data_IF_486420771957
#
_entry.id   IF_486420771957
#
_cell.length_a   1.000
_cell.length_b   1.000
_cell.length_c   1.000
_cell.angle_alpha   90.00
_cell.angle_beta   90.00
_cell.angle_gamma   90.00
#
_symmetry.space_group_name_H-M   'P 1'
#
loop_
_entity.id
_entity.type
_entity.pdbx_description
1 polymer ?
#
# COMPACT_ATOMS: atom_id res chain seq x y z
N UNK A 1 29.17 3.21 -2.80
CA UNK A 1 28.69 4.79 -2.22
C UNK A 1 27.24 4.67 -2.05
N UNK A 2 26.25 4.83 -1.00
CA UNK A 2 24.63 4.27 -1.18
C UNK A 2 24.31 5.87 -0.29
N UNK A 3 23.70 6.29 -1.29
CA UNK A 3 23.06 7.68 -1.25
C UNK A 3 22.15 7.32 -0.53
N UNK A 4 21.77 7.85 1.09
CA UNK A 4 21.21 7.45 2.29
C UNK A 4 20.32 8.98 2.43
N UNK A 5 19.32 8.52 2.19
CA UNK A 5 17.40 9.31 1.61
C UNK A 5 17.46 9.54 3.27
N UNK A 6 17.56 11.00 3.87
CA UNK A 6 17.29 11.66 5.02
C UNK A 6 15.71 11.28 5.11
N UNK A 7 14.89 10.32 5.52
CA UNK A 7 13.48 10.19 5.79
C UNK A 7 13.25 10.48 7.76
N UNK A 8 12.63 11.26 8.08
CA UNK A 8 12.40 11.94 8.75
C UNK A 8 10.98 10.81 9.78
N UNK A 9 11.29 9.58 10.22
CA UNK A 9 10.40 9.18 10.81
C UNK A 9 10.98 7.45 11.46
N UNK A 10 11.44 7.48 12.23
CA UNK A 10 12.05 6.19 12.88
C UNK A 10 11.11 5.11 12.88
N UNK A 11 10.77 4.76 11.99
CA UNK A 11 10.11 3.37 11.27
C UNK A 11 10.60 2.17 10.81
N UNK A 12 11.39 1.70 11.27
CA UNK A 12 13.39 1.19 11.21
C UNK A 12 12.41 -0.12 10.19
N UNK A 13 11.79 -0.16 9.33
CA UNK A 13 11.08 -1.27 8.40
C UNK A 13 12.46 -2.07 8.00
N UNK A 14 12.37 -2.99 8.97
CA UNK A 14 13.43 -4.60 8.71
C UNK A 14 13.75 -4.31 6.98
N UNK A 15 15.24 -4.48 6.78
CA UNK A 15 15.38 -4.17 5.08
C UNK A 15 14.96 -6.27 4.51
N UNK A 16 14.98 -7.09 5.37
CA UNK A 16 14.37 -8.05 4.83
C UNK A 16 12.66 -8.23 4.97
N UNK A 17 11.74 -7.15 5.26
CA UNK A 17 10.29 -7.04 4.79
C UNK A 17 10.47 -6.48 3.29
N UNK A 18 11.27 -5.94 3.04
CA UNK A 18 11.65 -5.07 1.68
C UNK A 18 11.86 -5.62 0.55
N UNK A 19 12.04 -7.14 0.61
CA UNK A 19 12.95 -7.61 0.00
C UNK A 19 12.00 -8.01 -2.11
N UNK A 20 11.32 -7.55 -2.20
CA UNK A 20 10.58 -7.50 -3.18
C UNK A 20 10.35 -6.29 -3.92
N UNK A 21 10.02 -6.10 -5.44
CA UNK A 21 10.21 -5.23 -6.35
C UNK A 21 10.31 -3.84 -5.81
N UNK A 22 11.12 -3.27 -5.41
CA UNK A 22 11.77 -1.79 -5.63
C UNK A 22 10.61 -1.18 -4.13
N UNK A 23 10.61 -2.12 -3.28
CA UNK A 23 10.74 -1.61 -1.61
C UNK A 23 9.32 -2.27 -1.15
N UNK A 24 8.63 -2.98 -1.72
CA UNK A 24 7.18 -3.51 -1.76
C UNK A 24 7.20 -5.06 -1.51
N UNK A 25 6.95 -5.39 -0.23
CA UNK A 25 6.74 -6.88 0.21
C UNK A 25 6.66 -7.94 -0.86
N UNK A 26 6.99 -9.03 -0.84
CA UNK A 26 6.76 -10.11 -1.71
C UNK A 26 5.26 -10.22 -1.67
N UNK A 27 4.72 -10.57 0.26
CA UNK A 27 3.12 -10.60 0.69
C UNK A 27 2.87 -9.33 1.01
N UNK A 28 1.77 -8.87 0.67
CA UNK A 28 1.17 -8.00 0.68
C UNK A 28 -0.41 -8.20 1.24
N UNK A 29 -0.75 -7.39 2.25
CA UNK A 29 -2.28 -7.48 2.38
C UNK A 29 -3.11 -6.21 2.22
N UNK A 30 -4.30 -6.69 1.79
CA UNK A 30 -5.35 -6.28 1.35
C UNK A 30 -6.77 -6.26 1.91
N UNK A 31 -7.44 -4.78 1.84
CA UNK A 31 -8.51 -4.79 2.28
C UNK A 31 -9.64 -4.90 1.58
N UNK A 32 -10.17 -6.41 1.34
CA UNK A 32 -11.79 -7.02 0.35
C UNK A 32 -12.37 -6.58 0.75
N UNK A 33 -13.22 -5.60 0.17
CA UNK A 33 -14.96 -4.99 0.76
C UNK A 33 -16.34 -5.62 0.24
N UNK A 34 -15.70 -6.83 -0.60
CA UNK A 34 -16.91 -7.71 -1.08
C UNK A 34 -17.06 -7.75 -2.97
N UNK A 35 -17.16 -8.56 -3.36
CA UNK A 35 -17.51 -8.39 -4.89
C UNK A 35 -16.76 -8.10 -5.70
N UNK A 36 -14.97 -8.65 -5.63
CA UNK A 36 -13.65 -8.09 -5.90
C UNK A 36 -13.74 -6.33 -5.91
N UNK A 37 -13.76 -6.19 -4.88
CA UNK A 37 -13.50 -4.84 -4.30
C UNK A 37 -12.85 -4.66 -3.53
N UNK A 38 -11.60 -3.71 -3.53
CA UNK A 38 -10.87 -3.80 -2.43
C UNK A 38 -10.21 -1.99 -2.66
N UNK A 39 -9.81 -1.66 -0.66
CA UNK A 39 -9.98 -0.24 -0.87
C UNK A 39 -9.08 -0.11 -1.33
N UNK A 40 -9.18 1.19 -1.78
CA UNK A 40 -8.16 2.38 -2.44
C UNK A 40 -8.04 3.36 -1.63
N UNK A 41 -7.40 4.57 -2.05
CA UNK A 41 -6.82 5.82 -0.97
C UNK A 41 -6.89 6.55 -2.41
N UNK A 42 -7.40 7.89 -2.22
CA UNK A 42 -6.61 8.76 -2.95
C UNK A 42 -5.93 10.12 -2.76
N UNK A 43 -4.46 9.93 -2.69
CA UNK A 43 -3.72 10.39 -2.19
C UNK A 43 -3.10 11.66 -2.85
N UNK A 44 -2.42 12.23 -1.82
CA UNK A 44 -1.94 13.79 -2.17
C UNK A 44 -0.29 13.53 -2.26
N UNK A 45 0.17 13.36 -3.22
CA UNK A 45 1.90 13.35 -3.17
C UNK A 45 2.56 14.36 -2.70
N UNK A 46 3.68 14.48 -2.28
CA UNK A 46 4.87 15.56 -2.04
C UNK A 46 4.77 16.56 -2.74
N UNK A 47 4.46 16.11 -4.29
CA UNK A 47 4.44 17.47 -5.44
C UNK A 47 3.37 17.71 -5.34
N UNK A 48 2.26 17.88 -5.21
CA UNK A 48 0.96 18.05 -4.96
C UNK A 48 0.40 17.58 -5.80
N UNK A 49 0.29 16.39 -6.51
CA UNK A 49 -0.14 15.23 -7.45
C UNK A 49 -1.22 14.77 -6.42
N UNK A 50 -2.00 14.20 -7.07
CA UNK A 50 -3.08 13.62 -6.93
C UNK A 50 -3.29 12.14 -7.10
N UNK A 51 -3.16 11.14 -6.84
CA UNK A 51 -3.15 9.70 -6.97
C UNK A 51 -4.45 9.02 -6.40
N UNK A 52 -5.03 8.38 -7.85
CA UNK A 52 -5.53 7.26 -6.57
C UNK A 52 -4.59 5.67 -7.15
N UNK A 53 -4.67 5.16 -5.85
CA UNK A 53 -3.80 4.26 -5.79
C UNK A 53 -4.45 2.62 -4.52
N UNK A 54 -4.54 1.43 -5.09
CA UNK A 54 -4.92 0.66 -4.12
C UNK A 54 -3.97 0.58 -2.88
N UNK A 55 -4.96 0.45 -1.60
CA UNK A 55 -4.35 0.13 -0.54
C UNK A 55 -3.35 -1.24 0.00
N UNK A 56 -2.28 -1.41 0.09
CA UNK A 56 -1.33 -2.16 0.27
C UNK A 56 -0.68 -2.13 1.90
N UNK A 57 -1.03 -3.20 2.39
CA UNK A 57 -0.73 -2.99 3.71
C UNK A 57 0.39 -4.17 3.64
N UNK A 58 1.70 -4.05 4.58
CA UNK A 58 2.57 -5.09 5.08
C UNK A 58 2.64 -6.46 5.84
N UNK A 59 1.30 -6.14 6.73
CA UNK A 59 0.88 -7.13 7.39
C UNK A 59 -0.39 -7.06 7.93
N UNK A 60 -1.10 -8.08 8.77
CA UNK A 60 -2.84 -7.79 8.62
C UNK A 60 -3.09 -6.65 9.47
N UNK A 61 -2.02 -6.43 10.80
CA UNK A 61 -2.28 -5.28 11.79
C UNK A 61 -2.26 -3.56 11.22
N UNK A 62 -1.57 -3.96 10.53
CA UNK A 62 -1.26 -2.77 9.51
C UNK A 62 -2.72 -1.77 8.85
N UNK A 63 -3.17 -3.72 8.02
CA UNK A 63 -4.44 -3.15 7.44
C UNK A 63 -5.29 -2.76 8.57
N UNK A 64 -5.55 -3.17 9.93
CA UNK A 64 -6.62 -3.51 10.69
C UNK A 64 -6.42 -2.04 11.04
N UNK A 65 -5.09 -1.61 11.28
CA UNK A 65 -5.56 -0.04 12.21
C UNK A 65 -5.83 0.96 11.24
N UNK A 66 -5.28 0.55 9.88
CA UNK A 66 -6.39 1.41 8.98
C UNK A 66 -7.38 1.57 8.55
N UNK A 67 -8.40 0.47 8.95
CA UNK A 67 -9.64 0.42 8.63
C UNK A 67 -10.47 0.72 10.44
N UNK A 68 -9.32 0.73 11.05
CA UNK A 68 -9.86 1.59 12.60
C UNK A 68 -9.46 3.26 12.67
N UNK A 69 -8.82 3.65 11.32
CA UNK A 69 -8.97 5.47 10.74
C UNK A 69 -9.82 5.80 10.54
N UNK A 70 -10.92 4.68 9.55
CA UNK A 70 -11.68 5.06 8.92
C UNK A 70 -12.63 5.02 8.57
N UNK A 71 -13.51 5.82 9.56
CA UNK A 71 -14.90 5.24 9.99
C UNK A 71 -15.51 4.94 9.27
N UNK A 72 -16.46 3.87 8.67
CA UNK A 72 -17.22 2.57 8.34
C UNK A 72 -16.54 2.07 7.01
N UNK A 73 -14.88 1.77 7.17
CA UNK A 73 -14.13 0.85 6.47
C UNK A 73 -14.35 -0.31 6.95
N UNK A 74 -15.39 -1.41 6.33
CA UNK A 74 -15.53 -2.58 7.08
C UNK A 74 -15.19 -3.70 5.94
N UNK A 75 -14.35 -4.58 5.64
CA UNK A 75 -13.54 -5.58 4.93
C UNK A 75 -13.08 -7.18 5.93
N UNK A 76 -12.39 -7.75 4.50
CA UNK A 76 -11.98 -8.99 5.01
C UNK A 76 -10.26 -8.33 4.61
N UNK A 77 -9.60 -8.94 5.41
CA UNK A 77 -8.20 -8.73 5.35
C UNK A 77 -7.70 -10.11 4.41
N UNK A 78 -6.84 -9.41 3.67
CA UNK A 78 -6.72 -10.85 2.36
C UNK A 78 -4.94 -10.59 2.05
N UNK A 79 -4.51 -11.86 2.18
CA UNK A 79 -3.01 -11.75 1.60
C UNK A 79 -3.39 -11.40 0.01
N UNK A 80 -2.41 -11.29 -0.69
CA UNK A 80 -2.02 -11.03 -1.78
C UNK A 80 -0.30 -11.36 -2.28
N UNK A 81 0.01 -11.81 -3.22
CA UNK A 81 1.00 -11.74 -4.00
C UNK A 81 1.40 -10.32 -4.21
N UNK A 82 3.00 -9.29 -4.34
CA UNK A 82 2.83 -8.12 -4.87
C UNK A 82 2.11 -8.07 -6.28
N UNK A 83 2.51 -9.33 -7.46
CA UNK A 83 2.26 -9.48 -8.48
C UNK A 83 0.40 -9.38 -9.11
N UNK A 84 -0.01 -10.28 -8.03
CA UNK A 84 -1.60 -10.39 -7.98
C UNK A 84 -1.83 -9.04 -7.41
N UNK A 85 -1.51 -8.04 -6.55
CA UNK A 85 -2.10 -6.91 -6.13
C UNK A 85 -2.22 -5.37 -7.63
N UNK A 86 -1.15 -5.95 -7.83
CA UNK A 86 -0.29 -5.23 -9.23
C UNK A 86 -1.66 -5.78 -10.44
N UNK A 87 -1.76 -6.86 -10.74
CA UNK A 87 -2.84 -7.01 -11.12
C UNK A 87 -4.09 -6.62 -11.08
N UNK A 88 -4.66 -6.88 -10.02
CA UNK A 88 -5.61 -6.11 -9.61
C UNK A 88 -5.96 -4.28 -9.21
N UNK A 89 -4.92 -3.78 -9.38
CA UNK A 89 -4.54 -2.51 -9.85
C UNK A 89 -4.77 -2.05 -11.32
N UNK A 90 -3.47 -2.82 -11.91
CA UNK A 90 -4.07 -2.44 -13.87
C UNK A 90 -5.68 -2.83 -13.91
N UNK A 91 -5.94 -3.74 -13.39
CA UNK A 91 -7.64 -4.46 -14.13
C UNK A 91 -8.50 -2.80 -13.97
N UNK A 92 -8.29 -2.53 -12.85
CA UNK A 92 -9.10 -0.79 -12.68
C UNK A 92 -8.85 0.16 -13.08
N UNK A 93 -9.66 0.87 -14.02
CA UNK A 93 -9.20 2.32 -14.57
C UNK A 93 -8.78 3.03 -14.15
N UNK A 94 -8.92 3.15 -13.22
CA UNK A 94 -9.24 4.73 -12.70
C UNK A 94 -7.75 4.26 -11.36
N UNK A 95 -7.22 3.62 -10.85
CA UNK A 95 -6.10 3.03 -10.21
C UNK A 95 -4.73 3.40 -10.91
N UNK A 96 -3.60 4.24 -10.37
CA UNK A 96 -2.62 4.35 -10.66
C UNK A 96 -1.53 3.71 -10.34
N UNK A 97 -1.33 3.28 -9.26
CA UNK A 97 -0.34 2.96 -8.25
C UNK A 97 -1.06 1.65 -7.03
N UNK A 98 -0.21 1.01 -6.76
CA UNK A 98 0.15 0.74 -4.91
C UNK A 98 0.65 1.46 -4.42
N UNK A 99 -0.53 2.07 -2.76
CA UNK A 99 0.17 2.81 -2.27
C UNK A 99 0.45 1.57 -0.50
N UNK A 100 1.45 1.60 -0.24
CA UNK A 100 2.28 0.63 0.92
C UNK A 100 2.07 1.63 2.03
N UNK A 101 1.05 1.52 2.37
CA UNK A 101 0.67 1.97 4.29
C UNK A 101 1.48 1.01 5.30
N UNK A 102 2.15 1.80 5.86
CA UNK A 102 2.87 1.33 7.01
C UNK A 102 2.33 2.46 8.63
N UNK A 103 1.78 1.89 9.27
CA UNK A 103 1.62 3.14 10.61
C UNK A 103 0.58 4.01 10.34
N UNK A 104 -0.17 3.91 8.55
CA UNK A 104 -1.04 4.92 8.61
C UNK A 104 -0.97 5.93 7.85
N UNK A 105 0.51 5.99 7.09
CA UNK A 105 1.73 6.69 6.45
C UNK A 105 1.36 5.74 5.52
N UNK A 106 1.76 6.27 3.81
CA UNK A 106 2.45 6.07 2.76
C UNK A 106 3.60 6.00 2.53
N UNK A 107 4.42 4.63 2.46
CA UNK A 107 5.80 4.43 2.73
C UNK A 107 6.08 4.48 1.55
N UNK A 108 5.48 3.79 0.83
CA UNK A 108 6.32 3.40 -0.61
C UNK A 108 4.73 3.47 -1.67
N UNK A 109 5.34 4.02 -3.01
CA UNK A 109 4.47 4.19 -4.14
C UNK A 109 4.48 3.03 -5.24
N UNK A 110 4.55 1.84 -6.16
CA UNK A 110 4.64 1.37 -7.37
C UNK A 110 3.49 2.13 -8.49
N UNK A 111 4.27 2.13 -9.08
CA UNK A 111 3.54 2.88 -10.08
C UNK A 111 3.42 2.30 -11.11
N UNK A 112 1.87 1.78 -11.60
CA UNK A 112 1.63 0.80 -12.98
C UNK A 112 0.89 1.52 -14.42
N UNK A 113 1.21 2.79 -14.29
CA UNK A 113 0.96 3.64 -15.48
C UNK A 113 1.64 4.66 -15.33
#
# INVERSE_FOLDING_TARGET
MAITLDRPLDTTLDEDLLGGFGGFPDRIFLISVGGDKYAANNATLPDGQNVDGLACFPSGDDATAYMGLLAGLNGDIVGKSFEEARQIAISKPKLQCLLLFVDGKIMEVHWVR
#
